data_IF_745528743751
#
_entry.id   IF_745528743751
#
_cell.length_a   1.000
_cell.length_b   1.000
_cell.length_c   1.000
_cell.angle_alpha   90.00
_cell.angle_beta   90.00
_cell.angle_gamma   90.00
#
_symmetry.space_group_name_H-M   'P 1'
#
loop_
_entity.id
_entity.type
_entity.pdbx_description
1 polymer ?
#
# COMPACT_ATOMS: atom_id res chain seq x y z
N UNK A 1 27.00 5.06 -64.27
CA UNK A 1 27.45 5.70 -62.98
C UNK A 1 26.15 6.60 -62.08
N UNK A 2 25.39 5.76 -61.95
CA UNK A 2 24.49 6.69 -60.94
C UNK A 2 24.50 6.70 -59.13
N UNK A 3 25.11 7.92 -59.04
CA UNK A 3 25.03 7.81 -57.13
C UNK A 3 23.84 7.87 -56.75
N UNK A 4 22.98 7.26 -55.80
CA UNK A 4 21.92 6.74 -55.36
C UNK A 4 22.09 8.23 -53.84
N UNK A 5 21.69 9.45 -53.85
CA UNK A 5 21.75 10.02 -52.68
C UNK A 5 20.23 9.83 -52.17
N UNK A 6 20.24 8.85 -50.68
CA UNK A 6 19.00 8.99 -49.82
C UNK A 6 19.32 9.96 -48.78
N UNK A 7 18.33 11.37 -48.56
CA UNK A 7 18.92 12.07 -47.58
C UNK A 7 18.21 11.00 -46.20
N UNK A 8 19.44 11.33 -45.20
CA UNK A 8 19.29 10.39 -44.10
C UNK A 8 18.57 11.08 -43.23
N UNK A 9 17.65 10.77 -42.79
CA UNK A 9 16.42 11.06 -41.79
C UNK A 9 17.08 10.59 -40.58
N UNK A 10 17.69 11.24 -39.69
CA UNK A 10 18.58 11.11 -38.22
C UNK A 10 17.10 10.88 -37.74
N UNK A 11 16.07 9.28 -37.12
CA UNK A 11 15.01 9.41 -36.44
C UNK A 11 16.01 9.92 -35.25
N UNK A 12 15.37 11.26 -34.67
CA UNK A 12 14.99 11.79 -33.24
C UNK A 12 14.52 10.95 -32.52
N UNK A 13 14.80 10.25 -31.93
CA UNK A 13 14.04 9.31 -30.99
C UNK A 13 13.98 10.41 -29.30
N UNK A 14 13.57 11.48 -29.90
CA UNK A 14 13.07 11.45 -28.37
C UNK A 14 11.82 11.41 -28.28
N UNK A 15 11.32 10.08 -27.72
CA UNK A 15 10.30 9.72 -26.74
C UNK A 15 9.89 10.78 -25.96
N UNK A 16 9.59 12.15 -25.81
CA UNK A 16 8.47 12.32 -24.75
C UNK A 16 7.94 11.47 -24.27
N UNK A 17 8.63 10.89 -22.96
CA UNK A 17 7.98 9.77 -22.21
C UNK A 17 6.98 10.56 -21.53
N UNK A 18 5.56 11.06 -21.50
CA UNK A 18 4.17 11.56 -20.92
C UNK A 18 4.49 11.01 -19.66
N UNK A 19 4.79 11.92 -18.75
CA UNK A 19 5.26 10.92 -17.01
C UNK A 19 4.06 9.79 -16.88
N UNK A 20 4.17 9.03 -17.19
CA UNK A 20 3.02 7.81 -16.43
C UNK A 20 2.53 7.96 -15.17
N UNK A 21 0.93 8.20 -15.20
CA UNK A 21 0.64 8.42 -13.81
C UNK A 21 0.96 7.36 -12.64
N UNK A 22 1.36 7.41 -11.57
CA UNK A 22 2.21 6.45 -10.49
C UNK A 22 1.11 5.39 -10.13
N UNK A 23 1.33 3.93 -10.89
CA UNK A 23 0.57 2.93 -10.36
C UNK A 23 0.27 2.78 -8.75
N UNK A 24 -0.66 3.08 -8.55
CA UNK A 24 -1.22 3.49 -7.05
C UNK A 24 -2.15 2.78 -6.34
N UNK A 25 -1.70 1.45 -5.05
CA UNK A 25 -3.15 1.39 -4.19
C UNK A 25 -3.78 2.46 -3.15
N UNK A 26 -4.72 2.56 -3.72
CA UNK A 26 -5.59 3.86 -2.75
C UNK A 26 -6.04 3.82 -1.41
N UNK A 27 -5.53 4.75 -0.79
CA UNK A 27 -6.09 4.53 0.82
C UNK A 27 -7.47 4.07 0.99
N UNK A 28 -7.23 3.04 2.00
CA UNK A 28 -8.66 2.21 2.58
C UNK A 28 -8.37 2.58 3.84
N UNK A 29 -9.15 3.01 4.54
CA UNK A 29 -8.65 3.51 6.21
C UNK A 29 -9.26 2.05 7.03
N UNK A 30 -10.26 1.43 6.07
CA UNK A 30 -10.70 0.01 7.00
C UNK A 30 -9.96 -1.38 6.77
N UNK A 31 -9.68 -1.43 5.21
CA UNK A 31 -8.73 -2.74 5.09
C UNK A 31 -7.50 -2.29 4.26
N UNK A 32 -6.73 -1.68 4.60
CA UNK A 32 -5.56 -0.75 3.76
C UNK A 32 -4.69 -0.85 4.81
N UNK A 33 -3.33 -0.23 4.95
CA UNK A 33 -2.37 0.01 4.93
C UNK A 33 -2.54 0.98 6.01
N UNK A 34 -1.72 1.29 7.31
CA UNK A 34 -1.76 2.40 8.10
C UNK A 34 -1.55 3.59 6.95
N UNK A 35 -1.94 4.70 7.85
CA UNK A 35 -2.02 6.20 7.06
C UNK A 35 -0.48 6.62 6.48
N UNK A 36 0.49 6.15 7.98
CA UNK A 36 1.90 6.95 7.60
C UNK A 36 2.50 6.18 6.41
N UNK A 37 2.15 4.54 6.77
CA UNK A 37 3.09 3.35 5.76
C UNK A 37 2.22 3.84 4.27
N UNK A 38 1.32 4.49 4.24
CA UNK A 38 0.75 4.40 3.00
C UNK A 38 0.88 6.14 2.26
N UNK A 39 0.96 6.86 3.28
CA UNK A 39 1.44 8.62 2.61
C UNK A 39 3.10 8.31 2.34
N UNK A 40 4.02 7.13 2.83
CA UNK A 40 5.41 6.88 2.39
C UNK A 40 5.33 6.49 0.97
N UNK A 41 4.88 5.13 0.97
CA UNK A 41 4.23 4.71 -0.47
C UNK A 41 3.59 5.68 -1.66
N UNK A 42 3.35 6.37 -1.46
CA UNK A 42 2.77 7.84 -2.23
C UNK A 42 3.42 8.16 -2.64
N UNK A 43 4.62 9.11 -1.45
CA UNK A 43 5.34 9.75 -1.88
C UNK A 43 6.72 9.36 -2.80
N UNK A 44 7.22 7.66 -2.17
CA UNK A 44 7.49 6.98 -3.10
C UNK A 44 7.62 6.55 -4.26
N UNK A 45 6.62 6.45 -4.83
CA UNK A 45 5.57 6.11 -6.13
C UNK A 45 5.48 7.88 -6.58
N UNK A 46 5.17 8.28 -6.10
CA UNK A 46 5.36 10.11 -6.47
C UNK A 46 7.08 10.49 -7.31
N UNK A 47 8.10 9.71 -6.34
CA UNK A 47 8.94 10.61 -6.44
C UNK A 47 10.10 9.48 -7.93
N UNK A 48 9.37 8.39 -7.54
CA UNK A 48 9.93 7.90 -9.08
C UNK A 48 9.27 8.24 -10.14
N UNK A 49 8.28 8.29 -10.17
CA UNK A 49 7.22 9.09 -11.77
C UNK A 49 7.21 10.84 -11.90
N UNK A 50 8.47 11.19 -10.82
CA UNK A 50 8.93 12.70 -10.89
C UNK A 50 7.50 13.32 -10.80
N UNK A 51 6.52 13.48 -9.72
CA UNK A 51 5.42 14.09 -9.31
C UNK A 51 6.10 15.25 -8.35
N UNK A 52 5.96 16.31 -8.60
CA UNK A 52 6.01 16.93 -7.49
C UNK A 52 4.40 17.48 -6.36
N UNK A 53 4.85 18.65 -5.35
CA UNK A 53 3.69 18.21 -4.56
C UNK A 53 3.15 19.16 -4.84
N UNK A 54 2.86 19.78 -5.78
CA UNK A 54 1.77 20.21 -6.89
C UNK A 54 0.84 19.49 -7.34
N UNK A 55 1.52 18.25 -8.09
CA UNK A 55 0.71 17.21 -8.29
C UNK A 55 -0.15 16.64 -7.22
N UNK A 56 1.08 16.35 -6.64
CA UNK A 56 0.45 15.27 -5.42
C UNK A 56 -1.11 16.17 -4.51
N UNK A 57 -0.86 17.59 -4.32
CA UNK A 57 -2.10 17.83 -3.85
C UNK A 57 -3.33 17.92 -4.81
N UNK A 58 -3.30 18.11 -6.00
CA UNK A 58 -4.63 18.03 -7.19
C UNK A 58 -4.76 16.47 -7.56
N UNK A 59 -3.87 15.44 -6.55
CA UNK A 59 -4.12 14.45 -7.08
C UNK A 59 -4.30 13.25 -6.32
N UNK A 60 -4.14 13.44 -5.02
CA UNK A 60 -4.20 12.55 -3.71
C UNK A 60 -5.62 11.89 -3.68
N UNK A 61 -6.67 13.02 -3.72
CA UNK A 61 -8.22 12.85 -3.94
C UNK A 61 -8.50 11.20 -4.20
N UNK A 62 -7.83 11.13 -5.79
CA UNK A 62 -7.93 10.12 -6.46
C UNK A 62 -7.66 8.52 -6.04
N UNK A 63 -7.04 8.93 -4.85
CA UNK A 63 -6.30 7.47 -4.02
C UNK A 63 -6.95 7.42 -2.49
N UNK A 64 -7.97 7.90 -2.22
CA UNK A 64 -8.45 8.36 -1.26
C UNK A 64 -9.54 7.39 -1.52
N UNK A 65 -10.09 6.67 -0.28
CA UNK A 65 -11.35 5.87 -0.66
C UNK A 65 -12.27 5.73 0.95
N UNK A 66 -13.40 5.75 1.05
CA UNK A 66 -14.42 5.71 2.58
C UNK A 66 -14.28 7.29 2.98
N UNK A 67 -14.10 6.99 3.97
CA UNK A 67 -13.89 7.80 5.34
C UNK A 67 -12.71 8.99 4.80
N UNK A 68 -11.99 8.54 4.32
CA UNK A 68 -10.92 9.31 3.99
C UNK A 68 -11.02 9.90 3.09
N UNK A 69 -12.04 9.82 1.95
CA UNK A 69 -12.06 10.94 0.84
C UNK A 69 -13.46 11.63 1.26
N UNK A 70 -14.21 11.05 2.01
CA UNK A 70 -15.07 11.79 2.80
C UNK A 70 -14.43 13.18 3.49
N UNK A 71 -13.90 12.92 4.24
CA UNK A 71 -13.07 13.66 5.65
C UNK A 71 -11.77 14.88 4.49
N UNK A 72 -11.96 14.24 3.31
CA UNK A 72 -10.86 15.10 2.70
C UNK A 72 -11.71 16.54 1.52
N UNK A 73 -12.45 16.20 1.52
CA UNK A 73 -13.75 16.64 0.99
C UNK A 73 -14.57 17.49 1.89
N UNK A 74 -14.71 17.34 3.07
CA UNK A 74 -15.61 18.35 4.04
C UNK A 74 -14.05 19.11 4.59
N UNK A 75 -12.88 18.83 4.81
CA UNK A 75 -11.93 19.38 5.92
C UNK A 75 -10.56 19.81 5.50
N UNK A 76 -10.38 19.37 4.13
CA UNK A 76 -9.20 19.19 3.51
C UNK A 76 -8.95 20.43 2.17
N UNK A 77 -9.80 20.98 1.38
CA UNK A 77 -9.70 21.28 0.30
C UNK A 77 -8.91 22.78 0.23
N UNK A 78 -9.20 23.39 1.40
CA UNK A 78 -8.70 24.76 1.51
C UNK A 78 -7.16 24.52 1.71
N UNK A 79 -6.70 23.70 2.34
CA UNK A 79 -5.17 23.01 2.51
C UNK A 79 -3.83 23.17 1.20
N UNK A 80 -3.40 24.46 0.89
CA UNK A 80 -2.11 24.40 0.13
C UNK A 80 -1.28 24.04 0.35
N UNK A 81 -0.92 23.36 1.23
CA UNK A 81 0.50 22.94 1.56
C UNK A 81 0.51 21.25 1.61
N UNK A 82 1.55 20.33 1.30
CA UNK A 82 1.59 18.60 1.11
C UNK A 82 1.30 18.28 2.25
N UNK A 83 2.77 18.87 3.17
CA UNK A 83 3.06 18.31 4.47
C UNK A 83 1.85 19.21 5.92
N UNK A 84 1.33 19.98 5.50
CA UNK A 84 0.05 19.93 6.61
C UNK A 84 -0.90 19.28 6.35
N UNK A 85 -1.35 19.08 4.98
CA UNK A 85 -2.22 18.05 4.80
C UNK A 85 -2.22 16.36 4.89
N UNK A 86 -0.74 16.09 4.86
CA UNK A 86 -0.17 14.54 5.02
C UNK A 86 -0.40 14.51 6.80
N UNK A 87 -0.11 15.42 7.74
CA UNK A 87 -0.56 15.88 8.96
C UNK A 87 -1.95 15.86 9.50
N UNK A 88 -2.81 16.80 8.96
CA UNK A 88 -4.34 16.38 9.06
C UNK A 88 -4.71 14.86 8.64
N UNK A 89 -4.10 14.44 7.60
CA UNK A 89 -4.88 12.96 7.44
C UNK A 89 -4.15 12.13 8.21
N UNK A 90 -2.89 12.02 8.83
CA UNK A 90 -2.23 11.12 9.86
C UNK A 90 -3.00 11.58 11.05
N UNK A 91 -3.54 12.60 11.41
CA UNK A 91 -4.51 12.68 12.81
C UNK A 91 -5.45 12.30 12.97
N UNK A 92 -6.27 12.28 11.44
CA UNK A 92 -7.52 11.85 11.27
C UNK A 92 -7.79 10.70 11.63
N UNK A 93 -6.47 9.53 10.75
CA UNK A 93 -6.83 7.88 10.43
C UNK A 93 -5.35 7.53 11.27
N UNK A 94 -4.93 8.06 11.79
CA UNK A 94 -3.63 7.61 12.90
C UNK A 94 -5.26 6.53 14.42
N UNK A 95 -5.14 5.67 13.61
CA UNK A 95 -5.81 4.43 14.58
C UNK A 95 -5.27 3.88 15.45
N UNK A 96 -5.16 4.68 17.15
CA UNK A 96 -4.71 3.92 18.45
C UNK A 96 -4.25 3.05 17.76
N UNK A 97 -3.31 1.91 18.39
CA UNK A 97 -2.88 0.62 18.47
C UNK A 97 -4.09 -0.24 19.82
N UNK A 98 -5.21 -0.11 19.06
CA UNK A 98 -5.72 -0.77 20.15
C UNK A 98 -5.97 -2.73 20.33
N UNK A 99 -4.72 -3.17 19.15
CA UNK A 99 -4.18 -4.75 19.46
C UNK A 99 -2.76 -3.94 19.21
N UNK A 100 -2.17 -4.82 20.17
CA UNK A 100 -0.83 -5.28 21.08
C UNK A 100 0.21 -6.41 20.31
N UNK A 101 1.46 -6.61 20.37
CA UNK A 101 1.91 -7.63 20.05
C UNK A 101 1.24 -8.89 20.35
N UNK A 102 0.71 -9.29 21.82
CA UNK A 102 -0.43 -10.07 22.42
C UNK A 102 -1.29 -10.66 21.68
N UNK A 103 -2.02 -9.61 20.72
CA UNK A 103 -2.94 -9.81 20.10
C UNK A 103 -2.77 -10.06 18.87
N UNK A 104 -1.21 -10.33 18.00
CA UNK A 104 -0.41 -11.14 17.18
C UNK A 104 -0.23 -12.11 17.19
N UNK A 105 0.83 -12.03 18.37
CA UNK A 105 1.76 -13.64 18.69
C UNK A 105 0.61 -14.77 18.93
N UNK A 106 -0.60 -14.13 19.94
CA UNK A 106 -1.00 -15.04 20.61
C UNK A 106 -2.72 -15.73 20.51
N UNK A 107 -2.91 -14.59 19.12
CA UNK A 107 -4.20 -15.00 18.63
C UNK A 107 -4.09 -16.57 18.42
N UNK A 108 -5.02 -17.93 18.56
CA UNK A 108 -4.88 -18.98 18.55
C UNK A 108 -6.09 -18.94 17.18
N UNK A 109 -6.12 -20.21 16.12
CA UNK A 109 -6.34 -20.68 15.30
C UNK A 109 -7.79 -21.34 16.21
N UNK A 110 -8.90 -21.12 16.04
CA UNK A 110 -10.17 -21.24 16.32
C UNK A 110 -11.19 -22.14 15.59
N UNK A 111 -11.86 -21.44 14.75
CA UNK A 111 -12.64 -22.72 13.89
C UNK A 111 -12.65 -22.43 12.48
N UNK A 112 -12.48 -21.30 11.75
CA UNK A 112 -12.37 -21.05 10.87
C UNK A 112 -11.03 -20.31 9.82
N UNK A 113 -9.96 -21.26 9.30
CA UNK A 113 -8.77 -20.81 8.78
C UNK A 113 -9.06 -19.29 8.33
N UNK A 114 -10.04 -19.01 7.33
CA UNK A 114 -10.00 -17.58 6.52
C UNK A 114 -10.71 -16.69 7.86
N UNK A 115 -10.93 -16.45 8.59
CA UNK A 115 -11.46 -15.50 9.49
C UNK A 115 -9.86 -15.55 10.47
N UNK A 116 -9.47 -16.67 10.61
CA UNK A 116 -7.86 -16.19 11.15
C UNK A 116 -7.00 -15.70 10.08
N UNK A 117 -6.39 -15.83 9.21
CA UNK A 117 -5.57 -15.20 8.36
C UNK A 117 -6.12 -14.17 8.26
N UNK A 118 -7.39 -13.27 7.94
CA UNK A 118 -7.56 -11.72 7.31
C UNK A 118 -7.65 -11.27 9.34
N UNK A 119 -7.94 -11.98 10.47
CA UNK A 119 -7.78 -11.06 11.94
C UNK A 119 -6.11 -11.19 11.93
N UNK A 120 -5.01 -12.20 11.49
CA UNK A 120 -3.73 -12.39 11.76
C UNK A 120 -3.52 -10.85 10.72
N UNK A 121 -3.62 -11.04 9.49
CA UNK A 121 -3.26 -9.53 8.32
C UNK A 121 -3.48 -8.56 9.12
N UNK A 122 -4.53 -8.56 9.50
CA UNK A 122 -4.97 -7.31 10.06
C UNK A 122 -4.52 -6.64 11.09
N UNK A 123 -4.35 -7.63 11.86
CA UNK A 123 -3.75 -7.50 13.39
C UNK A 123 -2.08 -7.14 13.14
N UNK A 124 -1.53 -7.41 12.17
CA UNK A 124 0.06 -6.69 11.76
C UNK A 124 0.10 -6.04 10.55
N UNK A 125 -0.82 -5.67 9.89
CA UNK A 125 -1.02 -4.41 9.54
C UNK A 125 -1.69 -3.36 10.69
N UNK A 126 -1.67 -3.36 11.30
CA UNK A 126 -2.48 -2.38 12.38
C UNK A 126 -1.17 -2.45 13.22
N UNK A 127 0.00 -3.04 13.80
CA UNK A 127 0.85 -3.38 14.09
C UNK A 127 2.04 -2.94 13.39
N UNK A 128 1.68 -2.09 12.02
CA UNK A 128 3.00 -1.85 11.03
C UNK A 128 4.00 -2.94 11.20
N UNK A 129 3.81 -4.23 10.95
CA UNK A 129 4.72 -5.11 10.81
C UNK A 129 4.93 -5.55 9.43
N UNK A 130 6.52 -5.91 9.18
CA UNK A 130 6.91 -5.61 7.73
C UNK A 130 5.67 -7.09 6.89
N UNK A 131 5.61 -7.41 5.76
CA UNK A 131 4.81 -8.63 5.00
C UNK A 131 5.85 -10.27 5.59
N UNK A 132 7.07 -9.97 5.71
CA UNK A 132 7.85 -11.22 6.12
C UNK A 132 7.67 -11.47 7.35
N UNK A 133 7.42 -10.35 8.45
CA UNK A 133 7.00 -10.88 9.89
C UNK A 133 5.85 -10.83 10.58
N UNK A 134 4.72 -10.79 9.31
CA UNK A 134 3.24 -10.69 9.08
C UNK A 134 3.32 -12.71 8.72
N UNK A 135 3.99 -12.80 7.57
CA UNK A 135 3.43 -14.43 6.94
C UNK A 135 4.32 -15.25 8.19
N UNK A 136 6.07 -14.81 8.93
CA UNK A 136 6.44 -15.84 9.59
C UNK A 136 4.98 -15.97 10.66
N UNK A 137 4.57 -15.07 11.33
CA UNK A 137 3.68 -14.91 12.47
C UNK A 137 2.16 -15.61 12.31
N UNK A 138 2.08 -16.09 10.78
CA UNK A 138 0.69 -16.27 10.63
C UNK A 138 0.55 -17.95 10.95
N UNK A 139 1.59 -18.63 11.35
CA UNK A 139 1.57 -19.94 11.85
C UNK A 139 1.92 -20.05 13.52
N UNK A 140 1.79 -19.26 14.39
CA UNK A 140 1.98 -19.28 15.43
C UNK A 140 0.98 -19.46 16.50
N UNK A 141 -0.76 -19.48 15.80
CA UNK A 141 -1.54 -19.98 16.90
C UNK A 141 -1.92 -21.18 16.47
N UNK A 142 -1.15 -21.81 14.97
CA UNK A 142 -2.29 -23.18 14.37
C UNK A 142 -2.06 -24.22 15.43
N UNK A 143 -2.60 -25.43 15.05
CA UNK A 143 -2.05 -26.72 15.58
C UNK A 143 -0.84 -27.43 14.78
N UNK A 144 -0.58 -28.24 15.56
CA UNK A 144 1.17 -28.74 14.95
C UNK A 144 0.71 -29.49 13.20
N UNK A 145 -0.75 -29.97 13.40
CA UNK A 145 -1.04 -30.47 12.26
C UNK A 145 -1.81 -29.63 10.78
N UNK A 146 -1.46 -28.52 11.56
CA UNK A 146 -1.63 -27.75 9.30
C UNK A 146 -0.42 -26.71 9.65
N UNK A 147 0.83 -26.47 10.76
CA UNK A 147 1.69 -25.74 10.95
C UNK A 147 2.91 -27.13 9.87
N UNK A 148 2.46 -28.44 9.99
CA UNK A 148 3.13 -29.39 9.21
C UNK A 148 2.89 -29.03 7.80
N UNK A 149 1.89 -29.04 7.80
CA UNK A 149 0.85 -28.78 5.83
C UNK A 149 1.52 -27.78 5.51
N UNK A 150 2.01 -26.35 6.10
CA UNK A 150 2.65 -25.51 5.90
C UNK A 150 3.89 -24.99 5.43
N UNK A 151 4.23 -25.96 6.18
CA UNK A 151 5.80 -26.38 5.99
C UNK A 151 6.15 -26.68 4.45
N UNK A 152 5.54 -27.64 4.03
CA UNK A 152 5.67 -28.43 2.67
C UNK A 152 5.00 -27.41 1.61
N UNK A 153 4.10 -26.57 1.81
CA UNK A 153 4.27 -25.34 0.62
C UNK A 153 4.18 -23.93 1.03
N UNK A 154 4.99 -23.42 1.74
CA UNK A 154 4.86 -22.13 2.28
C UNK A 154 4.51 -21.44 1.23
N UNK A 155 3.77 -19.96 2.16
CA UNK A 155 3.04 -19.07 1.29
C UNK A 155 4.29 -17.78 0.98
N UNK A 156 4.06 -17.56 -0.30
CA UNK A 156 5.36 -16.35 -0.36
C UNK A 156 5.08 -14.75 -0.24
N UNK A 157 3.51 -14.67 0.36
CA UNK A 157 3.24 -13.48 0.76
C UNK A 157 1.82 -13.48 1.96
N UNK A 158 1.50 -12.90 2.70
CA UNK A 158 0.57 -12.89 3.27
C UNK A 158 -1.15 -13.00 2.69
N UNK A 159 -1.36 -12.44 1.69
CA UNK A 159 -2.38 -12.27 0.88
C UNK A 159 -3.03 -13.76 0.16
N UNK A 160 -1.83 -14.62 0.21
CA UNK A 160 -1.50 -15.94 -1.00
C UNK A 160 -2.81 -16.79 -0.34
N UNK A 161 -3.14 -16.90 0.87
CA UNK A 161 -4.43 -17.94 1.47
C UNK A 161 -5.29 -17.33 1.44
N UNK A 162 -5.41 -16.04 1.04
CA UNK A 162 -7.22 -15.54 0.97
C UNK A 162 -7.88 -15.85 0.00
N UNK A 163 -7.51 -16.87 -0.82
CA UNK A 163 -8.01 -17.15 -2.63
C UNK A 163 -8.63 -18.66 -2.70
#
# INVERSE_FOLDING_TARGET
METNNQPNLAVNSNTNQIPSEPFLIAFDPENGMRIEAWLEYFNNACKISNKDNDWKMLNISKYLKGSALTHYVNSCLNISNFDDLCNILIENFLKPNIVNLSDFSQHQLRNNLDEYFHQKLNCGRQLGLSPQLILEGLTDGMPTNIKQLMTINPPTSPTEWLK
#
